data_IF_278149769099
#
_entry.id   IF_278149769099
#
_cell.length_a   1.000
_cell.length_b   1.000
_cell.length_c   1.000
_cell.angle_alpha   90.00
_cell.angle_beta   90.00
_cell.angle_gamma   90.00
#
_symmetry.space_group_name_H-M   'P 1'
#
loop_
_entity.id
_entity.type
_entity.pdbx_description
1 polymer ?
#
# COMPACT_ATOMS: atom_id res chain seq x y z
N UNK A 1 -24.00 19.74 -44.54
CA UNK A 1 -24.39 19.94 -43.52
C UNK A 1 -24.13 18.66 -42.91
N UNK A 2 -23.89 18.50 -41.54
CA UNK A 2 -23.85 17.49 -41.16
C UNK A 2 -24.80 17.05 -39.84
N UNK A 3 -25.37 15.89 -40.03
CA UNK A 3 -26.64 16.00 -39.21
C UNK A 3 -26.38 15.44 -37.85
N UNK A 4 -24.81 14.94 -37.56
CA UNK A 4 -24.75 14.36 -36.29
C UNK A 4 -24.45 15.48 -34.95
N UNK A 5 -24.50 16.79 -35.33
CA UNK A 5 -24.75 17.71 -34.68
C UNK A 5 -25.37 18.44 -33.76
N UNK A 6 -26.90 17.87 -34.18
CA UNK A 6 -28.60 18.05 -33.69
C UNK A 6 -28.48 17.03 -32.65
N UNK A 7 -28.12 16.01 -32.98
CA UNK A 7 -28.73 14.62 -32.24
C UNK A 7 -27.74 14.61 -30.55
N UNK A 8 -26.49 15.33 -30.57
CA UNK A 8 -25.83 15.63 -29.25
C UNK A 8 -26.05 16.60 -28.48
N UNK A 9 -26.62 17.70 -28.97
CA UNK A 9 -27.60 18.82 -28.19
C UNK A 9 -28.51 18.43 -27.61
N UNK A 10 -29.45 17.40 -27.67
CA UNK A 10 -30.74 16.93 -27.13
C UNK A 10 -30.52 15.88 -25.95
N UNK A 11 -29.52 15.17 -25.69
CA UNK A 11 -28.90 13.88 -25.15
C UNK A 11 -28.22 15.10 -24.17
N UNK A 12 -27.48 15.92 -23.95
CA UNK A 12 -26.98 16.93 -22.80
C UNK A 12 -27.86 17.46 -22.36
N UNK A 13 -28.98 18.16 -23.29
CA UNK A 13 -30.21 19.26 -22.23
C UNK A 13 -31.06 17.94 -20.99
N UNK A 14 -30.98 16.88 -21.31
CA UNK A 14 -32.43 15.52 -20.73
C UNK A 14 -31.13 15.50 -19.86
N UNK A 15 -29.69 14.76 -19.51
CA UNK A 15 -29.14 14.59 -18.30
C UNK A 15 -29.38 15.71 -17.38
N UNK A 16 -29.35 17.10 -17.52
CA UNK A 16 -29.08 18.30 -16.91
C UNK A 16 -30.18 18.31 -16.03
N UNK A 17 -31.43 18.08 -15.97
CA UNK A 17 -32.79 17.94 -15.47
C UNK A 17 -32.74 17.28 -14.29
N UNK A 18 -31.86 15.73 -14.12
CA UNK A 18 -32.10 14.82 -13.59
C UNK A 18 -31.24 14.77 -12.15
N UNK A 19 -30.70 16.09 -11.86
CA UNK A 19 -29.49 16.53 -11.12
C UNK A 19 -30.04 17.55 -9.94
N UNK A 20 -31.38 17.64 -10.16
CA UNK A 20 -31.84 19.31 -9.09
C UNK A 20 -32.58 18.45 -8.29
N UNK A 21 -32.14 16.80 -7.96
CA UNK A 21 -33.97 16.22 -7.07
C UNK A 21 -33.17 15.39 -5.80
N UNK A 22 -31.87 15.57 -5.70
CA UNK A 22 -31.46 15.22 -4.41
C UNK A 22 -31.09 15.86 -3.18
N UNK A 23 -31.48 16.88 -2.59
CA UNK A 23 -30.86 17.31 -1.26
C UNK A 23 -32.45 17.64 -0.34
N UNK A 24 -32.04 16.86 1.03
CA UNK A 24 -32.43 16.99 2.29
C UNK A 24 -32.82 15.71 3.09
N UNK A 25 -32.06 15.20 3.72
CA UNK A 25 -32.29 14.51 4.80
C UNK A 25 -31.54 14.58 6.06
N UNK A 26 -31.74 16.13 6.97
CA UNK A 26 -30.93 15.93 8.03
C UNK A 26 -30.56 15.07 9.36
N UNK A 27 -29.25 15.21 9.39
CA UNK A 27 -28.63 14.21 10.44
C UNK A 27 -29.53 15.42 11.95
N UNK A 28 -30.22 14.38 12.77
CA UNK A 28 -30.57 14.29 14.31
C UNK A 28 -29.60 13.94 14.61
N UNK A 29 -28.99 15.10 15.62
CA UNK A 29 -27.89 14.38 16.69
C UNK A 29 -28.50 14.37 17.75
N UNK A 30 -28.71 13.30 18.21
CA UNK A 30 -29.04 13.27 19.48
C UNK A 30 -28.31 13.24 20.97
N UNK A 31 -27.82 14.34 21.53
CA UNK A 31 -27.24 14.36 22.52
C UNK A 31 -28.01 14.19 23.81
N UNK A 32 -27.22 12.46 24.54
CA UNK A 32 -27.80 11.64 25.47
C UNK A 32 -27.10 12.06 26.81
N UNK A 33 -28.16 13.19 27.20
CA UNK A 33 -27.28 13.85 28.87
C UNK A 33 -26.75 12.81 29.78
N UNK A 34 -25.76 12.88 30.29
CA UNK A 34 -25.31 12.13 31.07
C UNK A 34 -25.68 11.88 32.50
N UNK A 35 -26.06 11.05 33.45
CA UNK A 35 -26.76 11.19 35.26
C UNK A 35 -25.59 10.33 35.61
N UNK A 36 -25.31 11.07 36.37
CA UNK A 36 -24.03 10.31 37.58
C UNK A 36 -24.34 8.91 38.37
N UNK A 37 -23.58 8.22 38.49
CA UNK A 37 -23.45 7.28 39.21
C UNK A 37 -23.59 5.73 38.66
N UNK A 38 -23.19 4.98 38.46
CA UNK A 38 -22.84 3.31 38.99
C UNK A 38 -21.30 2.68 38.51
N UNK A 39 -21.01 2.10 39.07
CA UNK A 39 -19.49 1.67 39.36
C UNK A 39 -19.67 0.59 37.82
N UNK A 40 -18.29 0.83 37.55
CA UNK A 40 -17.92 0.15 36.50
C UNK A 40 -17.41 -1.35 36.96
N UNK A 41 -18.48 -2.20 35.96
CA UNK A 41 -17.77 -3.50 35.90
C UNK A 41 -17.45 -3.53 34.42
N UNK A 42 -15.95 -4.17 34.37
CA UNK A 42 -15.08 -4.12 33.47
C UNK A 42 -15.18 -4.88 32.23
N UNK A 43 -15.55 -4.27 31.11
CA UNK A 43 -15.73 -5.36 29.47
C UNK A 43 -14.33 -4.50 28.45
N UNK A 44 -13.82 -5.27 28.43
CA UNK A 44 -12.50 -4.98 27.31
C UNK A 44 -13.54 -4.50 26.06
N UNK A 45 -13.68 -3.46 26.29
CA UNK A 45 -13.58 -3.24 24.64
C UNK A 45 -12.99 -3.34 23.81
N UNK A 46 -12.25 -3.89 22.61
CA UNK A 46 -11.39 -3.51 21.46
C UNK A 46 -11.40 -2.35 21.13
N UNK A 47 -10.43 -1.26 21.44
CA UNK A 47 -9.82 -0.63 20.49
C UNK A 47 -9.44 -0.74 19.32
N UNK A 48 -10.16 -0.75 18.43
CA UNK A 48 -9.94 -1.40 16.88
C UNK A 48 -9.00 -0.72 16.23
N UNK A 49 -7.63 -0.56 16.69
CA UNK A 49 -5.90 -0.20 15.92
C UNK A 49 -6.56 -0.55 14.86
N UNK A 50 -6.84 0.93 14.15
CA UNK A 50 -6.81 0.83 12.61
C UNK A 50 -5.19 0.61 12.18
N UNK A 51 -4.93 -0.51 11.17
CA UNK A 51 -3.67 -0.75 10.66
C UNK A 51 -2.83 -1.34 10.85
N UNK A 52 -2.87 -2.51 11.62
CA UNK A 52 -2.18 -3.84 11.24
C UNK A 52 -1.98 -4.53 9.99
N UNK A 53 -1.62 -3.53 9.35
CA UNK A 53 -1.53 -4.35 7.83
C UNK A 53 -0.62 -5.78 8.07
N UNK A 54 -1.48 -6.78 7.68
CA UNK A 54 -1.41 -8.28 7.89
C UNK A 54 -0.12 -8.21 6.61
N UNK A 55 1.13 -8.24 7.16
CA UNK A 55 2.22 -8.56 6.20
C UNK A 55 2.78 -10.22 6.32
N UNK A 56 2.94 -10.58 5.09
CA UNK A 56 4.01 -11.86 4.77
C UNK A 56 5.20 -11.87 4.96
N UNK A 57 5.54 -12.71 5.70
CA UNK A 57 7.65 -12.36 5.15
C UNK A 57 7.82 -13.89 4.56
N UNK A 58 8.52 -13.73 3.07
CA UNK A 58 9.26 -14.12 2.51
C UNK A 58 10.57 -14.54 2.67
N UNK A 59 11.31 -13.58 2.80
CA UNK A 59 12.40 -12.79 3.48
C UNK A 59 12.34 -12.71 5.20
N UNK A 60 13.28 -13.09 6.02
CA UNK A 60 12.86 -13.11 7.41
C UNK A 60 12.59 -12.05 8.18
N UNK A 61 12.98 -10.46 7.26
CA UNK A 61 13.25 -9.35 7.91
C UNK A 61 12.29 -8.36 6.36
N UNK A 62 11.80 -9.32 6.13
CA UNK A 62 11.21 -7.91 4.61
C UNK A 62 9.36 -8.50 4.52
N UNK A 63 8.65 -7.20 5.41
CA UNK A 63 7.79 -7.38 5.58
C UNK A 63 6.89 -7.08 3.96
N UNK A 64 5.97 -8.02 3.84
CA UNK A 64 4.76 -7.45 2.28
C UNK A 64 3.88 -7.32 2.55
N UNK A 65 2.78 -6.45 2.36
CA UNK A 65 1.79 -6.41 2.19
C UNK A 65 0.92 -7.23 1.74
N UNK A 66 -0.30 -8.27 2.25
CA UNK A 66 -0.82 -8.92 1.72
C UNK A 66 -1.19 -9.45 0.97
N UNK A 67 -1.93 -7.74 0.10
CA UNK A 67 -2.71 -7.52 -0.81
C UNK A 67 -1.91 -7.76 -2.33
N UNK A 68 -0.65 -7.55 -2.16
CA UNK A 68 -0.01 -8.46 -3.00
C UNK A 68 0.49 -9.63 -3.51
N UNK A 69 0.57 -10.03 -4.69
CA UNK A 69 0.37 -11.15 -5.70
C UNK A 69 1.61 -11.62 -5.71
N UNK A 70 2.06 -12.56 -5.15
CA UNK A 70 3.16 -13.18 -5.53
C UNK A 70 4.07 -14.04 -6.67
N UNK A 71 4.68 -13.47 -7.43
CA UNK A 71 4.91 -14.02 -8.75
C UNK A 71 5.90 -15.24 -8.71
N UNK A 72 6.14 -16.12 -8.12
CA UNK A 72 6.96 -17.63 -7.77
C UNK A 72 7.98 -17.59 -9.39
N UNK A 73 6.99 -17.63 -10.32
CA UNK A 73 8.10 -18.10 -11.91
C UNK A 73 9.04 -17.03 -12.03
N UNK A 74 8.80 -16.01 -11.61
CA UNK A 74 9.65 -14.32 -11.49
C UNK A 74 10.34 -14.51 -10.21
N UNK A 75 10.76 -14.81 -9.54
CA UNK A 75 11.52 -15.22 -8.11
C UNK A 75 12.17 -16.24 -7.90
N UNK A 76 13.25 -15.82 -6.99
CA UNK A 76 14.56 -16.55 -6.88
C UNK A 76 14.89 -16.71 -5.27
N UNK A 77 14.56 -17.08 -4.36
CA UNK A 77 14.95 -17.64 -3.21
C UNK A 77 16.22 -18.27 -2.71
N UNK A 78 17.64 -17.79 -2.32
CA UNK A 78 18.86 -18.32 -2.23
C UNK A 78 18.96 -18.54 -0.47
N UNK A 79 18.85 -19.44 -0.06
CA UNK A 79 18.63 -20.03 1.46
C UNK A 79 20.13 -20.39 1.92
N UNK A 80 20.86 -20.49 2.90
CA UNK A 80 21.97 -20.99 3.31
C UNK A 80 21.56 -21.02 5.04
N UNK A 81 22.25 -21.83 5.94
CA UNK A 81 22.50 -21.60 7.24
C UNK A 81 22.63 -20.18 7.78
N UNK A 82 23.68 -19.30 6.89
CA UNK A 82 23.93 -18.33 7.57
C UNK A 82 23.21 -16.59 7.04
N UNK A 83 22.61 -17.16 6.15
CA UNK A 83 21.70 -15.81 5.48
C UNK A 83 20.27 -16.08 4.35
N UNK A 84 19.89 -15.65 4.12
CA UNK A 84 19.05 -15.54 3.40
C UNK A 84 18.70 -14.42 2.45
N UNK A 85 18.62 -14.41 0.69
CA UNK A 85 18.97 -13.84 -0.38
C UNK A 85 17.91 -14.30 -0.78
N UNK A 86 17.57 -13.34 -2.18
CA UNK A 86 17.01 -13.64 -3.40
C UNK A 86 16.18 -12.25 -4.01
N UNK A 87 15.43 -12.31 -4.65
CA UNK A 87 14.71 -11.73 -5.85
C UNK A 87 13.04 -11.80 -5.87
N UNK A 88 12.47 -10.74 -5.43
CA UNK A 88 11.21 -11.40 -5.30
C UNK A 88 10.27 -10.33 -6.06
N UNK A 89 9.33 -10.82 -6.92
CA UNK A 89 8.61 -10.34 -7.28
C UNK A 89 6.93 -10.61 -7.30
N UNK A 90 6.29 -9.41 -6.86
CA UNK A 90 4.92 -8.95 -6.80
C UNK A 90 4.25 -8.31 -7.99
N UNK A 91 2.79 -8.41 -8.05
CA UNK A 91 2.16 -7.63 -8.49
C UNK A 91 0.64 -7.52 -8.28
N UNK A 92 -0.08 -5.92 -8.48
CA UNK A 92 -1.14 -5.74 -8.01
C UNK A 92 -1.87 -4.73 -8.73
N UNK A 93 -3.09 -4.79 -9.20
CA UNK A 93 -3.90 -4.04 -9.84
C UNK A 93 -4.54 -3.00 -8.93
N UNK A 94 -4.47 -1.80 -9.74
CA UNK A 94 -4.72 -0.25 -8.73
C UNK A 94 -4.44 -0.25 -7.94
N UNK A 95 -2.94 -0.24 -7.19
CA UNK A 95 -2.59 -0.12 -5.98
C UNK A 95 -1.57 1.19 -6.36
N UNK A 96 -2.17 2.09 -4.94
CA UNK A 96 -1.30 3.01 -5.13
C UNK A 96 0.59 3.08 -4.29
N UNK A 97 0.82 3.53 -5.51
CA UNK A 97 2.48 3.93 -5.24
C UNK A 97 2.75 4.58 -3.39
N UNK A 98 2.65 5.65 -3.31
CA UNK A 98 3.08 6.59 -2.36
C UNK A 98 2.55 5.75 -1.24
N UNK A 99 1.33 5.14 -0.87
CA UNK A 99 0.45 3.92 -0.12
C UNK A 99 2.11 3.15 0.09
N UNK A 100 2.10 2.16 -1.07
CA UNK A 100 3.65 1.33 -0.88
C UNK A 100 4.97 2.04 -0.47
N UNK A 101 5.21 3.19 -0.59
CA UNK A 101 6.37 3.63 -0.22
C UNK A 101 6.51 3.95 1.01
N UNK A 102 4.89 4.24 1.55
CA UNK A 102 5.33 4.60 3.23
C UNK A 102 4.97 3.07 4.04
N UNK A 103 4.25 2.42 3.49
CA UNK A 103 4.34 0.92 4.26
C UNK A 103 5.60 0.15 4.06
N UNK A 104 6.70 0.44 3.03
CA UNK A 104 7.50 -0.10 3.34
C UNK A 104 8.69 0.70 3.81
N UNK A 105 8.20 1.83 3.78
CA UNK A 105 9.54 2.61 5.02
C UNK A 105 9.29 2.45 6.34
N UNK A 106 7.53 2.42 6.55
CA UNK A 106 7.86 1.99 8.03
C UNK A 106 8.08 0.82 8.62
N UNK A 107 7.33 0.04 7.68
CA UNK A 107 7.81 -1.80 7.86
C UNK A 107 9.06 -2.10 8.83
N UNK A 108 10.35 -1.96 7.49
CA UNK A 108 11.24 -2.12 7.37
C UNK A 108 12.44 -1.28 8.48
N UNK A 109 11.82 -0.03 9.04
CA UNK A 109 12.10 0.61 9.94
C UNK A 109 12.01 -0.31 11.56
N UNK A 110 10.90 -0.28 11.44
CA UNK A 110 10.52 -1.66 12.79
C UNK A 110 11.59 -2.82 12.66
N UNK A 111 12.09 -3.25 11.38
CA UNK A 111 12.31 -4.71 11.28
C UNK A 111 14.23 -4.20 11.50
N UNK A 112 14.79 -3.09 11.75
CA UNK A 112 15.60 -2.57 12.01
C UNK A 112 16.49 -2.40 10.45
N UNK A 113 15.57 -1.78 9.62
CA UNK A 113 16.47 -1.76 8.25
C UNK A 113 16.27 0.16 8.37
N UNK A 114 17.96 0.30 7.95
CA UNK A 114 18.33 1.62 7.51
C UNK A 114 17.61 2.32 5.99
N UNK A 115 16.66 3.06 6.46
CA UNK A 115 17.27 3.83 4.69
C UNK A 115 17.67 4.70 4.55
N UNK A 116 18.66 3.97 3.16
CA UNK A 116 19.97 4.83 3.02
C UNK A 116 19.41 6.02 1.30
N UNK A 117 18.64 5.83 0.55
CA UNK A 117 17.89 6.24 -0.03
C UNK A 117 16.50 6.31 -0.76
N UNK A 118 15.81 7.32 -1.47
CA UNK A 118 14.77 7.07 -2.13
C UNK A 118 14.52 7.72 -3.58
N UNK A 119 14.03 7.24 -4.26
CA UNK A 119 13.83 8.30 -5.59
C UNK A 119 12.07 7.91 -6.00
N UNK A 120 11.66 8.29 -6.44
CA UNK A 120 10.29 8.48 -7.10
C UNK A 120 10.39 9.47 -8.30
N UNK A 121 9.50 8.67 -8.83
CA UNK A 121 9.51 8.70 -10.40
C UNK A 121 8.51 7.84 -11.23
N UNK A 122 8.55 8.00 -12.38
CA UNK A 122 7.70 6.25 -13.46
C UNK A 122 8.29 5.34 -12.50
N UNK A 123 9.18 5.06 -12.00
CA UNK A 123 9.94 4.04 -10.99
C UNK A 123 9.88 4.50 -9.78
N UNK A 124 10.01 4.34 -8.47
CA UNK A 124 10.19 3.85 -7.32
C UNK A 124 11.32 3.46 -6.66
N UNK A 125 12.58 3.20 -6.40
CA UNK A 125 13.46 3.04 -5.63
C UNK A 125 13.65 3.14 -4.18
N UNK A 126 13.26 2.26 -3.46
CA UNK A 126 13.68 2.79 -1.69
C UNK A 126 15.21 1.49 -1.69
N UNK A 127 16.04 2.05 -0.91
CA UNK A 127 17.30 1.37 -0.96
C UNK A 127 17.78 1.24 1.06
N UNK A 128 17.66 0.00 1.40
CA UNK A 128 17.89 0.34 2.82
C UNK A 128 18.99 -0.76 3.23
N UNK A 129 20.00 -0.68 3.95
CA UNK A 129 20.96 -1.07 4.77
C UNK A 129 20.73 -1.71 6.04
N UNK A 130 21.41 -3.19 6.35
CA UNK A 130 22.09 -3.70 7.54
C UNK A 130 22.82 -3.94 7.80
N UNK A 131 23.57 -3.99 8.72
CA UNK A 131 25.30 -4.25 8.87
C UNK A 131 26.08 -5.17 8.37
N UNK A 132 24.92 -6.58 7.57
CA UNK A 132 25.81 -7.65 6.64
C UNK A 132 24.85 -7.49 5.61
N UNK A 133 23.70 -6.98 5.17
CA UNK A 133 22.75 -6.91 3.88
C UNK A 133 22.26 -5.79 3.42
N UNK A 134 21.49 -6.33 2.15
CA UNK A 134 21.23 -4.23 1.32
C UNK A 134 19.81 -4.96 0.92
N UNK A 135 18.72 -4.26 1.03
CA UNK A 135 17.67 -4.32 0.59
C UNK A 135 17.17 -3.06 -0.57
N UNK A 136 17.01 -4.06 -1.50
CA UNK A 136 16.06 -2.62 -2.92
C UNK A 136 14.93 -3.30 -3.00
N UNK A 137 13.96 -1.93 -2.91
CA UNK A 137 12.85 -2.08 -3.06
C UNK A 137 12.57 -0.84 -4.61
N UNK A 138 12.02 -2.04 -5.76
CA UNK A 138 11.77 -1.06 -7.18
C UNK A 138 10.25 -1.44 -7.30
N UNK A 139 9.61 -0.54 -7.37
CA UNK A 139 8.33 -0.49 -7.66
C UNK A 139 8.10 0.50 -9.03
N UNK A 140 7.03 0.11 -9.75
CA UNK A 140 6.84 0.55 -11.31
C UNK A 140 5.23 0.25 -11.29
N UNK A 141 4.55 1.31 -11.95
CA UNK A 141 3.47 1.86 -11.96
C UNK A 141 3.27 1.38 -13.75
N UNK A 142 2.55 0.30 -14.43
CA UNK A 142 2.56 0.07 -15.80
C UNK A 142 0.96 1.05 -16.37
N UNK A 143 1.35 1.65 -17.27
CA UNK A 143 0.17 2.27 -17.91
C UNK A 143 -1.24 1.63 -17.90
N UNK A 144 -1.05 0.35 -18.29
CA UNK A 144 -2.26 -0.87 -17.48
C UNK A 144 -2.59 -0.63 -16.12
N UNK A 145 -2.58 0.33 -15.38
CA UNK A 145 -2.90 0.25 -14.06
C UNK A 145 -2.57 -0.87 -12.83
N UNK A 146 -1.39 -1.55 -13.66
CA UNK A 146 -0.74 -2.77 -12.91
C UNK A 146 0.44 -2.50 -12.34
N UNK A 147 0.51 -2.41 -11.24
CA UNK A 147 1.70 -1.68 -10.36
C UNK A 147 2.66 -2.90 -9.70
N UNK A 148 3.99 -2.97 -10.13
CA UNK A 148 4.79 -4.47 -10.07
C UNK A 148 5.87 -4.08 -8.66
N UNK A 149 6.28 -4.65 -8.38
CA UNK A 149 6.93 -4.83 -6.85
C UNK A 149 8.23 -5.69 -6.82
N UNK A 150 9.39 -5.70 -7.09
CA UNK A 150 10.20 -6.16 -7.32
C UNK A 150 11.29 -5.97 -6.18
N UNK A 151 11.56 -6.78 -5.17
CA UNK A 151 12.51 -6.62 -3.70
C UNK A 151 13.77 -7.88 -4.15
N UNK A 152 15.01 -7.03 -4.35
CA UNK A 152 16.44 -7.34 -3.72
C UNK A 152 16.63 -7.86 -2.76
N UNK A 153 16.84 -8.34 -2.01
CA UNK A 153 18.06 -8.43 -0.81
C UNK A 153 19.04 -9.63 -1.09
N UNK A 154 20.50 -9.11 -0.45
CA UNK A 154 21.57 -9.72 -0.73
C UNK A 154 22.20 -9.57 0.46
N UNK A 155 23.39 -9.85 0.57
CA UNK A 155 24.53 -9.79 1.36
C UNK A 155 25.32 -8.53 1.15
N UNK A 156 25.56 -7.20 2.03
CA UNK A 156 26.55 -6.83 1.70
C UNK A 156 27.98 -6.82 1.54
N UNK A 157 28.55 -6.73 0.23
CA UNK A 157 29.70 -6.92 -0.10
C UNK A 157 30.89 -6.27 0.77
N UNK A 158 31.94 -7.33 1.11
CA UNK A 158 32.97 -6.91 1.45
C UNK A 158 33.83 -5.96 1.60
N UNK A 159 34.02 -4.65 2.30
CA UNK A 159 34.57 -4.04 1.04
C UNK A 159 36.48 -3.91 0.98
N UNK A 160 36.85 -5.05 -0.06
CA UNK A 160 38.23 -5.05 0.40
C UNK A 160 38.41 -3.71 0.20
N UNK A 161 39.70 -3.45 1.29
CA UNK A 161 40.51 -2.82 1.95
C UNK A 161 42.12 -2.85 1.02
#
# INVERSE_FOLDING_TARGET
MNPNIFRRRSVIALLLVIFLGWSWTGCSTTVKERQPGQPATGTTGGVKTEGESTGKYYLDDVRIPSELNYKPNKSFIYETPRFKAGILHFSKWRLDVPSLIEYFTYNMGKDNWKLVNSFSGKESFLNFSKPDKTCTIRIIEKWTGTTTVEIRVGPLGEKKM
#
